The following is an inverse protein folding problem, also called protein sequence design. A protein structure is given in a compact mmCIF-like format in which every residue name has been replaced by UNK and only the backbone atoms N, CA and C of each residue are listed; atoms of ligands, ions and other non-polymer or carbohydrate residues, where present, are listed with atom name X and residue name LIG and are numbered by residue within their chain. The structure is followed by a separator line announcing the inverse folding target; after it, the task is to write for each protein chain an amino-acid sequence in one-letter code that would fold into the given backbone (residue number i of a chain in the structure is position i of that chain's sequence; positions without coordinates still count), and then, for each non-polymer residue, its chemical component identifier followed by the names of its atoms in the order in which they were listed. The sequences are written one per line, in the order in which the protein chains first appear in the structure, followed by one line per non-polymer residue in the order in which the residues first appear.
data_IF_739916500983
#
_entry.id   IF_739916500983
#
_cell.length_a   1.000
_cell.length_b   1.000
_cell.length_c   1.000
_cell.angle_alpha   90.00
_cell.angle_beta   90.00
_cell.angle_gamma   90.00
#
_symmetry.space_group_name_H-M   'P 1'
#
loop_
_entity.id
_entity.type
_entity.pdbx_description
1 polymer ?
2 non-polymer ?
3 non-polymer ?
4 non-polymer ?
5 water ?
#
# COMPACT_ATOMS: atom_id res chain seq x y z
N UNK A 6 0.72 -11.84 -19.73
CA UNK A 6 -0.59 -11.26 -19.29
C UNK A 6 -0.82 -11.40 -17.78
N UNK A 7 -1.28 -10.32 -17.15
CA UNK A 7 -1.50 -10.34 -15.72
C UNK A 7 -2.53 -11.35 -15.22
N UNK A 8 -2.50 -11.60 -13.92
CA UNK A 8 -3.42 -12.54 -13.27
C UNK A 8 -4.86 -12.08 -13.46
N UNK A 9 -5.04 -10.79 -13.74
CA UNK A 9 -6.37 -10.24 -13.95
C UNK A 9 -7.05 -10.97 -15.10
N UNK A 10 -6.25 -11.36 -16.09
CA UNK A 10 -6.76 -12.05 -17.27
C UNK A 10 -6.76 -13.57 -17.11
N UNK A 11 -5.63 -14.12 -16.66
CA UNK A 11 -5.47 -15.56 -16.48
C UNK A 11 -6.14 -16.11 -15.22
N UNK A 12 -6.25 -15.26 -14.20
CA UNK A 12 -6.81 -15.65 -12.92
C UNK A 12 -5.85 -16.61 -12.22
N UNK A 13 -4.62 -16.66 -12.71
CA UNK A 13 -3.56 -17.49 -12.12
C UNK A 13 -2.49 -16.56 -11.58
N UNK A 14 -2.11 -16.77 -10.33
CA UNK A 14 -1.13 -15.93 -9.68
C UNK A 14 0.23 -16.61 -9.55
N UNK A 15 1.28 -15.92 -9.99
CA UNK A 15 2.62 -16.45 -9.92
C UNK A 15 3.10 -16.61 -8.49
N UNK A 16 3.58 -17.80 -8.18
CA UNK A 16 4.13 -18.07 -6.86
C UNK A 16 5.63 -17.96 -7.11
N UNK A 17 6.16 -16.75 -6.99
CA UNK A 17 7.58 -16.51 -7.25
C UNK A 17 8.51 -17.28 -6.32
N UNK A 18 8.13 -17.45 -5.06
CA UNK A 18 8.95 -18.21 -4.13
C UNK A 18 9.15 -19.60 -4.73
N UNK A 19 8.04 -20.24 -5.07
CA UNK A 19 8.09 -21.59 -5.63
C UNK A 19 8.90 -21.66 -6.91
N UNK A 20 8.71 -20.70 -7.81
CA UNK A 20 9.46 -20.71 -9.06
C UNK A 20 10.95 -20.56 -8.78
N UNK A 21 11.29 -19.95 -7.65
CA UNK A 21 12.69 -19.78 -7.30
C UNK A 21 13.27 -20.90 -6.44
N UNK A 22 12.61 -22.05 -6.43
CA UNK A 22 13.13 -23.18 -5.66
C UNK A 22 12.60 -23.48 -4.28
N UNK A 23 11.74 -22.64 -3.73
CA UNK A 23 11.20 -22.92 -2.40
C UNK A 23 10.06 -23.93 -2.48
N UNK A 24 9.99 -24.83 -1.50
CA UNK A 24 8.94 -25.85 -1.51
C UNK A 24 7.58 -25.27 -1.14
N UNK A 25 6.52 -25.81 -1.74
CA UNK A 25 5.17 -25.33 -1.46
C UNK A 25 4.86 -25.42 0.03
N UNK A 26 5.34 -26.47 0.67
CA UNK A 26 5.10 -26.66 2.09
C UNK A 26 5.72 -25.53 2.93
N UNK A 27 6.99 -25.25 2.68
CA UNK A 27 7.66 -24.19 3.43
C UNK A 27 7.05 -22.81 3.15
N UNK A 28 6.61 -22.61 1.92
CA UNK A 28 5.99 -21.35 1.54
C UNK A 28 4.68 -21.16 2.32
N UNK A 29 3.85 -22.20 2.34
CA UNK A 29 2.56 -22.15 3.03
C UNK A 29 2.76 -21.88 4.52
N UNK A 30 3.75 -22.55 5.10
CA UNK A 30 4.05 -22.40 6.52
C UNK A 30 4.54 -20.99 6.82
N UNK A 31 5.39 -20.46 5.95
CA UNK A 31 5.95 -19.13 6.13
C UNK A 31 4.88 -18.03 6.06
N UNK A 32 4.00 -18.15 5.07
CA UNK A 32 2.93 -17.17 4.91
C UNK A 32 2.04 -17.13 6.15
N UNK A 33 1.65 -18.31 6.64
CA UNK A 33 0.80 -18.42 7.82
C UNK A 33 1.51 -17.91 9.06
N UNK A 34 2.79 -18.22 9.18
CA UNK A 34 3.58 -17.79 10.33
C UNK A 34 3.71 -16.27 10.36
N UNK A 35 3.91 -15.67 9.19
CA UNK A 35 4.04 -14.22 9.10
C UNK A 35 2.73 -13.61 9.60
N UNK A 36 1.61 -14.19 9.18
CA UNK A 36 0.30 -13.71 9.59
C UNK A 36 0.10 -13.80 11.11
N UNK A 37 0.40 -14.96 11.69
CA UNK A 37 0.24 -15.14 13.11
C UNK A 37 1.14 -14.19 13.90
N UNK A 38 2.36 -13.97 13.42
CA UNK A 38 3.28 -13.07 14.11
C UNK A 38 2.78 -11.63 14.15
N UNK A 39 1.97 -11.26 13.16
CA UNK A 39 1.42 -9.91 13.08
C UNK A 39 0.04 -9.77 13.71
N UNK A 40 -0.82 -10.75 13.48
CA UNK A 40 -2.18 -10.71 13.99
C UNK A 40 -2.47 -11.65 15.15
N UNK A 41 -1.54 -12.56 15.43
CA UNK A 41 -1.75 -13.49 16.53
C UNK A 41 -1.31 -12.94 17.86
N UNK A 42 -1.14 -13.83 18.83
CA UNK A 42 -0.71 -13.39 20.15
C UNK A 42 0.81 -13.49 20.26
N UNK A 43 1.49 -12.54 19.63
CA UNK A 43 2.95 -12.49 19.64
C UNK A 43 3.35 -11.04 19.91
N UNK A 44 3.26 -10.60 21.17
CA UNK A 44 3.59 -9.26 21.63
C UNK A 44 4.84 -8.62 21.03
N UNK A 45 5.90 -9.40 20.89
CA UNK A 45 7.15 -8.87 20.35
C UNK A 45 7.05 -8.47 18.87
N UNK A 46 6.18 -9.13 18.12
CA UNK A 46 6.06 -8.83 16.70
C UNK A 46 4.71 -8.36 16.18
N UNK A 47 3.64 -8.61 16.92
CA UNK A 47 2.32 -8.22 16.45
C UNK A 47 2.06 -6.73 16.33
N UNK A 48 1.14 -6.39 15.43
CA UNK A 48 0.77 -5.02 15.16
C UNK A 48 -0.75 -4.86 15.22
N UNK A 49 -1.45 -5.98 15.39
CA UNK A 49 -2.91 -5.97 15.47
C UNK A 49 -3.44 -6.26 16.87
N UNK A 50 -4.30 -5.39 17.37
CA UNK A 50 -4.86 -5.53 18.71
C UNK A 50 -6.38 -5.58 18.70
N UNK A 51 -6.93 -6.62 19.32
CA UNK A 51 -8.37 -6.80 19.38
C UNK A 51 -8.98 -6.04 20.57
N UNK A 52 -10.16 -5.48 20.37
CA UNK A 52 -10.84 -4.73 21.41
C UNK A 52 -12.30 -5.15 21.49
N UNK A 53 -12.70 -5.73 22.62
CA UNK A 53 -14.08 -6.16 22.77
C UNK A 53 -14.41 -7.32 21.84
N UNK A 54 -15.67 -7.37 21.41
CA UNK A 54 -16.10 -8.45 20.51
C UNK A 54 -16.33 -7.98 19.09
N UNK A 55 -16.18 -6.67 18.86
CA UNK A 55 -16.40 -6.14 17.52
C UNK A 55 -15.45 -5.05 17.05
N UNK A 56 -14.39 -4.79 17.82
CA UNK A 56 -13.44 -3.75 17.44
C UNK A 56 -12.00 -4.27 17.38
N UNK A 57 -11.17 -3.57 16.62
CA UNK A 57 -9.78 -3.96 16.48
C UNK A 57 -9.01 -2.92 15.68
N UNK A 58 -7.70 -2.89 15.82
CA UNK A 58 -6.90 -1.91 15.08
C UNK A 58 -5.43 -2.28 14.97
N UNK A 59 -4.74 -1.64 14.04
CA UNK A 59 -3.31 -1.85 13.86
C UNK A 59 -2.65 -0.65 14.51
N UNK A 60 -1.60 -0.91 15.28
CA UNK A 60 -0.91 0.16 15.98
C UNK A 60 0.41 0.55 15.35
N UNK A 61 0.59 1.83 15.10
CA UNK A 61 1.86 2.31 14.57
C UNK A 61 2.69 2.31 15.85
N UNK A 62 3.41 1.22 16.06
CA UNK A 62 4.23 1.06 17.25
C UNK A 62 5.21 2.21 17.51
N UNK A 63 5.72 2.79 16.43
CA UNK A 63 6.69 3.88 16.56
C UNK A 63 6.14 5.25 16.94
N UNK A 64 4.89 5.52 16.59
CA UNK A 64 4.29 6.82 16.90
C UNK A 64 3.12 6.70 17.86
N UNK A 65 2.93 5.50 18.41
CA UNK A 65 1.85 5.23 19.34
C UNK A 65 0.50 5.82 18.92
N UNK A 66 0.11 5.56 17.68
CA UNK A 66 -1.16 6.05 17.18
C UNK A 66 -1.73 5.07 16.16
N UNK A 67 -2.98 5.28 15.78
CA UNK A 67 -3.65 4.43 14.80
C UNK A 67 -3.80 5.26 13.52
N UNK A 68 -3.30 4.74 12.42
CA UNK A 68 -3.35 5.45 11.15
C UNK A 68 -4.20 4.76 10.11
N UNK A 69 -4.90 5.54 9.30
CA UNK A 69 -5.73 4.95 8.26
C UNK A 69 -4.86 4.11 7.35
N UNK A 70 -3.58 4.44 7.29
CA UNK A 70 -2.64 3.66 6.48
C UNK A 70 -2.66 2.23 7.03
N UNK A 71 -2.49 2.12 8.35
CA UNK A 71 -2.47 0.80 8.98
C UNK A 71 -3.82 0.11 8.95
N UNK A 72 -4.89 0.83 9.24
CA UNK A 72 -6.22 0.22 9.23
C UNK A 72 -6.58 -0.28 7.82
N UNK A 73 -6.33 0.53 6.80
CA UNK A 73 -6.64 0.11 5.43
C UNK A 73 -5.76 -1.09 5.06
N UNK A 74 -4.51 -1.08 5.53
CA UNK A 74 -3.60 -2.19 5.27
C UNK A 74 -4.19 -3.44 5.93
N UNK A 75 -4.57 -3.29 7.20
CA UNK A 75 -5.13 -4.41 7.95
C UNK A 75 -6.36 -5.00 7.28
N UNK A 76 -7.22 -4.15 6.74
CA UNK A 76 -8.40 -4.65 6.06
C UNK A 76 -8.02 -5.41 4.79
N UNK A 77 -7.10 -4.86 3.99
CA UNK A 77 -6.66 -5.55 2.77
C UNK A 77 -6.10 -6.91 3.15
N UNK A 78 -5.29 -6.92 4.21
CA UNK A 78 -4.68 -8.15 4.69
C UNK A 78 -5.76 -9.17 5.10
N UNK A 79 -6.71 -8.72 5.91
CA UNK A 79 -7.78 -9.60 6.38
C UNK A 79 -8.60 -10.22 5.25
N UNK A 80 -8.98 -9.42 4.25
CA UNK A 80 -9.77 -9.97 3.15
C UNK A 80 -8.93 -10.97 2.33
N UNK A 81 -7.64 -10.70 2.17
CA UNK A 81 -6.78 -11.62 1.42
C UNK A 81 -6.66 -12.95 2.17
N UNK A 82 -6.69 -12.86 3.49
CA UNK A 82 -6.58 -14.04 4.33
C UNK A 82 -7.95 -14.63 4.64
N UNK A 83 -8.97 -14.06 4.02
CA UNK A 83 -10.35 -14.51 4.22
C UNK A 83 -10.74 -14.53 5.70
N UNK A 84 -10.45 -13.44 6.40
CA UNK A 84 -10.79 -13.32 7.82
C UNK A 84 -11.74 -12.14 8.02
N UNK A 85 -13.02 -12.39 7.76
CA UNK A 85 -14.06 -11.37 7.87
C UNK A 85 -14.18 -10.82 9.29
N UNK A 86 -13.92 -11.67 10.29
CA UNK A 86 -14.00 -11.24 11.68
C UNK A 86 -13.01 -10.11 11.94
N UNK A 87 -11.77 -10.28 11.47
CA UNK A 87 -10.74 -9.25 11.66
C UNK A 87 -11.09 -8.02 10.83
N UNK A 88 -11.44 -8.25 9.56
CA UNK A 88 -11.81 -7.17 8.65
C UNK A 88 -12.90 -6.31 9.30
N UNK A 89 -13.97 -6.95 9.76
CA UNK A 89 -15.06 -6.22 10.38
C UNK A 89 -14.66 -5.46 11.65
N UNK A 90 -13.83 -6.07 12.50
CA UNK A 90 -13.39 -5.38 13.72
C UNK A 90 -12.67 -4.08 13.38
N UNK A 91 -11.74 -4.16 12.43
CA UNK A 91 -10.95 -3.02 12.00
C UNK A 91 -11.82 -1.94 11.33
N UNK A 92 -12.61 -2.35 10.33
CA UNK A 92 -13.48 -1.43 9.61
C UNK A 92 -14.46 -0.75 10.56
N UNK A 93 -14.96 -1.51 11.53
CA UNK A 93 -15.89 -0.97 12.51
C UNK A 93 -15.21 0.15 13.30
N UNK A 94 -13.97 -0.09 13.71
CA UNK A 94 -13.18 0.89 14.48
C UNK A 94 -12.95 2.14 13.63
N UNK A 95 -12.65 1.93 12.36
CA UNK A 95 -12.38 3.04 11.44
C UNK A 95 -13.58 3.95 11.31
N UNK A 96 -14.74 3.37 11.01
CA UNK A 96 -15.96 4.15 10.86
C UNK A 96 -16.38 4.84 12.15
N UNK A 97 -16.16 4.17 13.27
CA UNK A 97 -16.55 4.72 14.56
C UNK A 97 -15.63 5.86 15.02
N UNK A 98 -14.33 5.70 14.83
CA UNK A 98 -13.37 6.71 15.29
C UNK A 98 -12.67 7.60 14.26
N UNK A 99 -12.54 7.14 13.02
CA UNK A 99 -11.82 7.92 12.02
C UNK A 99 -12.69 8.67 11.01
N UNK A 100 -13.82 8.08 10.62
CA UNK A 100 -14.70 8.74 9.65
C UNK A 100 -15.13 10.10 10.18
N UNK A 101 -14.95 11.13 9.36
CA UNK A 101 -15.32 12.49 9.76
C UNK A 101 -16.64 12.95 9.16
N UNK A 102 -17.51 13.47 10.03
CA UNK A 102 -18.81 13.97 9.60
C UNK A 102 -18.79 15.50 9.62
N UNK A 103 -17.73 16.07 10.15
CA UNK A 103 -17.62 17.53 10.26
C UNK A 103 -16.29 18.07 9.72
N UNK A 104 -16.27 19.36 9.40
CA UNK A 104 -15.07 19.98 8.88
C UNK A 104 -14.95 19.90 7.37
N UNK A 105 -13.96 20.61 6.83
CA UNK A 105 -13.72 20.64 5.40
C UNK A 105 -13.44 19.25 4.83
N UNK A 106 -12.97 18.33 5.68
CA UNK A 106 -12.65 16.99 5.23
C UNK A 106 -13.73 15.95 5.55
N UNK A 107 -14.95 16.42 5.79
CA UNK A 107 -16.06 15.52 6.08
C UNK A 107 -16.23 14.56 4.91
N UNK A 108 -16.40 13.28 5.22
CA UNK A 108 -16.54 12.29 4.17
C UNK A 108 -15.26 11.47 4.06
N UNK A 109 -14.16 12.02 4.61
CA UNK A 109 -12.87 11.32 4.59
C UNK A 109 -12.58 10.77 5.98
N UNK A 110 -11.41 10.18 6.15
CA UNK A 110 -11.01 9.57 7.43
C UNK A 110 -9.78 10.24 8.07
N UNK A 111 -9.94 10.63 9.33
CA UNK A 111 -8.85 11.25 10.09
C UNK A 111 -7.64 10.31 9.97
N UNK A 112 -6.52 10.83 9.47
CA UNK A 112 -5.33 9.99 9.27
C UNK A 112 -4.67 9.42 10.50
N UNK A 113 -4.82 10.08 11.65
CA UNK A 113 -4.19 9.61 12.87
C UNK A 113 -5.08 9.76 14.10
N UNK A 114 -5.23 8.68 14.86
CA UNK A 114 -6.05 8.66 16.07
C UNK A 114 -5.26 8.03 17.21
N UNK A 115 -5.66 8.34 18.44
CA UNK A 115 -5.00 7.73 19.59
C UNK A 115 -5.63 6.36 19.76
N UNK A 116 -4.96 5.45 20.47
CA UNK A 116 -5.53 4.10 20.66
C UNK A 116 -6.94 4.13 21.24
N UNK A 117 -7.29 5.19 21.96
CA UNK A 117 -8.64 5.26 22.53
C UNK A 117 -9.66 5.82 21.55
N UNK A 118 -9.23 6.03 20.30
CA UNK A 118 -10.14 6.53 19.29
C UNK A 118 -10.12 8.04 19.05
N UNK A 119 -9.55 8.80 19.98
CA UNK A 119 -9.49 10.25 19.84
C UNK A 119 -8.69 10.66 18.62
N UNK A 120 -9.25 11.59 17.85
CA UNK A 120 -8.60 12.09 16.65
C UNK A 120 -7.45 13.04 16.94
N UNK A 121 -6.31 12.80 16.29
CA UNK A 121 -5.13 13.63 16.45
C UNK A 121 -5.17 14.74 15.41
N UNK A 122 -5.99 14.53 14.39
CA UNK A 122 -6.11 15.48 13.29
C UNK A 122 -7.41 15.26 12.52
N UNK A 123 -7.82 16.25 11.74
CA UNK A 123 -9.01 16.13 10.94
C UNK A 123 -8.57 16.12 9.48
N UNK A 124 -7.27 15.90 9.29
CA UNK A 124 -6.72 15.82 7.95
C UNK A 124 -6.63 14.37 7.53
N UNK A 125 -6.93 14.03 6.27
CA UNK A 125 -6.86 12.64 5.83
C UNK A 125 -5.54 12.30 5.10
N UNK A 126 -5.36 11.01 4.81
CA UNK A 126 -4.19 10.52 4.10
C UNK A 126 -4.75 9.68 2.96
N UNK A 127 -4.72 10.21 1.72
CA UNK A 127 -5.22 9.56 0.50
C UNK A 127 -4.84 8.10 0.26
N UNK A 128 -3.64 7.70 0.65
CA UNK A 128 -3.26 6.31 0.43
C UNK A 128 -4.12 5.37 1.29
N UNK A 129 -4.65 5.89 2.39
CA UNK A 129 -5.51 5.06 3.23
C UNK A 129 -6.86 4.90 2.55
N UNK A 130 -7.40 6.01 2.05
CA UNK A 130 -8.68 6.00 1.37
C UNK A 130 -8.71 5.01 0.20
N UNK A 131 -7.65 5.00 -0.61
CA UNK A 131 -7.64 4.10 -1.75
C UNK A 131 -7.54 2.64 -1.36
N UNK A 132 -6.90 2.36 -0.24
CA UNK A 132 -6.79 0.99 0.24
C UNK A 132 -8.14 0.57 0.84
N UNK A 133 -8.77 1.45 1.60
CA UNK A 133 -10.06 1.13 2.20
C UNK A 133 -11.02 0.67 1.09
N UNK A 134 -11.13 1.52 0.07
CA UNK A 134 -12.02 1.26 -1.06
C UNK A 134 -11.82 -0.10 -1.72
N UNK A 135 -10.60 -0.44 -2.10
CA UNK A 135 -10.38 -1.72 -2.75
C UNK A 135 -10.64 -2.87 -1.78
N UNK A 136 -10.19 -2.70 -0.54
CA UNK A 136 -10.41 -3.72 0.49
C UNK A 136 -11.92 -3.97 0.60
N UNK A 137 -12.69 -2.89 0.58
CA UNK A 137 -14.15 -3.00 0.67
C UNK A 137 -14.74 -3.71 -0.56
N UNK A 138 -14.20 -3.42 -1.75
CA UNK A 138 -14.73 -4.09 -2.93
C UNK A 138 -14.46 -5.59 -2.81
N UNK A 139 -13.25 -5.93 -2.36
CA UNK A 139 -12.91 -7.34 -2.20
C UNK A 139 -13.76 -8.02 -1.13
N UNK A 140 -14.07 -7.30 -0.06
CA UNK A 140 -14.90 -7.86 1.02
C UNK A 140 -16.29 -8.16 0.47
N UNK A 141 -16.81 -7.23 -0.32
CA UNK A 141 -18.12 -7.39 -0.91
C UNK A 141 -18.16 -8.60 -1.82
N UNK A 142 -17.10 -8.78 -2.61
CA UNK A 142 -17.03 -9.89 -3.56
C UNK A 142 -16.80 -11.25 -2.91
N UNK A 143 -16.04 -11.29 -1.82
CA UNK A 143 -15.75 -12.54 -1.13
C UNK A 143 -16.86 -12.98 -0.18
N UNK A 144 -17.44 -12.02 0.53
CA UNK A 144 -18.46 -12.34 1.52
C UNK A 144 -19.85 -11.78 1.26
N UNK A 145 -19.95 -10.77 0.41
CA UNK A 145 -21.23 -10.17 0.12
C UNK A 145 -21.49 -8.97 1.02
N UNK A 146 -22.28 -8.03 0.53
CA UNK A 146 -22.60 -6.84 1.31
C UNK A 146 -23.44 -7.14 2.54
N UNK A 147 -22.98 -6.65 3.69
CA UNK A 147 -23.71 -6.85 4.92
C UNK A 147 -25.00 -6.07 4.90
N UNK A 148 -25.97 -6.51 5.68
CA UNK A 148 -27.27 -5.86 5.74
C UNK A 148 -27.22 -4.53 6.49
N UNK A 149 -26.56 -4.51 7.63
CA UNK A 149 -26.49 -3.27 8.40
C UNK A 149 -25.19 -2.50 8.19
N UNK A 150 -25.31 -1.20 8.08
CA UNK A 150 -24.17 -0.32 7.89
C UNK A 150 -23.25 -0.35 9.11
N UNK A 151 -21.95 -0.07 8.91
CA UNK A 151 -21.31 0.26 7.64
C UNK A 151 -20.80 -0.98 6.91
N UNK A 152 -21.42 -2.12 7.18
CA UNK A 152 -20.98 -3.35 6.55
C UNK A 152 -21.50 -3.59 5.13
N UNK A 153 -22.12 -2.57 4.55
CA UNK A 153 -22.61 -2.64 3.18
C UNK A 153 -21.39 -2.21 2.34
N UNK A 154 -20.40 -3.10 2.33
CA UNK A 154 -19.12 -2.88 1.67
C UNK A 154 -19.08 -2.17 0.32
N UNK A 155 -19.61 -2.79 -0.73
CA UNK A 155 -19.56 -2.17 -2.05
C UNK A 155 -20.15 -0.76 -2.08
N UNK A 156 -21.20 -0.54 -1.29
CA UNK A 156 -21.83 0.77 -1.24
C UNK A 156 -20.89 1.77 -0.56
N UNK A 157 -20.16 1.34 0.45
CA UNK A 157 -19.24 2.21 1.16
C UNK A 157 -18.06 2.58 0.24
N UNK A 158 -17.59 1.60 -0.52
CA UNK A 158 -16.47 1.82 -1.43
C UNK A 158 -16.83 2.84 -2.50
N UNK A 159 -17.95 2.63 -3.17
CA UNK A 159 -18.38 3.55 -4.23
C UNK A 159 -18.63 4.94 -3.68
N UNK A 160 -19.19 4.99 -2.47
CA UNK A 160 -19.50 6.24 -1.79
C UNK A 160 -18.21 7.01 -1.50
N UNK A 161 -17.23 6.29 -0.95
CA UNK A 161 -15.94 6.89 -0.64
C UNK A 161 -15.25 7.38 -1.90
N UNK A 162 -15.21 6.56 -2.94
CA UNK A 162 -14.55 6.96 -4.18
C UNK A 162 -15.28 8.15 -4.82
N UNK A 163 -16.59 8.27 -4.57
CA UNK A 163 -17.34 9.39 -5.13
C UNK A 163 -16.78 10.68 -4.52
N UNK A 164 -16.62 10.66 -3.20
CA UNK A 164 -16.10 11.82 -2.49
C UNK A 164 -14.69 12.14 -3.00
N UNK A 165 -13.84 11.13 -3.09
CA UNK A 165 -12.46 11.31 -3.55
C UNK A 165 -12.32 12.05 -4.88
N UNK A 166 -13.30 11.88 -5.76
CA UNK A 166 -13.23 12.51 -7.07
C UNK A 166 -14.07 13.79 -7.19
N UNK A 167 -15.23 13.81 -6.54
CA UNK A 167 -16.14 14.94 -6.65
C UNK A 167 -16.20 15.94 -5.49
N UNK A 168 -15.53 15.66 -4.38
CA UNK A 168 -15.56 16.58 -3.25
C UNK A 168 -15.12 17.99 -3.67
N UNK A 169 -15.90 19.00 -3.27
CA UNK A 169 -15.58 20.36 -3.62
C UNK A 169 -16.54 20.96 -4.63
N UNK A 170 -17.47 20.13 -5.11
CA UNK A 170 -18.45 20.59 -6.07
C UNK A 170 -19.70 21.08 -5.34
N UNK A 171 -20.13 20.31 -4.34
CA UNK A 171 -21.31 20.69 -3.57
C UNK A 171 -20.94 21.27 -2.21
N UNK A 172 -19.74 21.81 -2.11
CA UNK A 172 -19.30 22.39 -0.84
C UNK A 172 -17.87 22.89 -0.84
N UNK A 173 -17.30 23.12 0.36
CA UNK A 173 -15.92 23.60 0.52
C UNK A 173 -14.83 22.51 0.49
N UNK A 174 -15.25 21.26 0.40
CA UNK A 174 -14.29 20.16 0.38
C UNK A 174 -13.33 20.14 -0.80
N UNK A 175 -12.34 19.26 -0.74
CA UNK A 175 -11.34 19.12 -1.80
C UNK A 175 -11.23 17.66 -2.25
N UNK A 176 -11.06 17.44 -3.56
CA UNK A 176 -10.93 16.07 -4.08
C UNK A 176 -9.55 15.53 -3.76
N UNK A 177 -9.39 14.20 -3.74
CA UNK A 177 -8.08 13.63 -3.44
C UNK A 177 -7.26 13.40 -4.70
N UNK A 178 -7.87 13.69 -5.85
CA UNK A 178 -7.23 13.55 -7.14
C UNK A 178 -7.38 14.88 -7.87
N UNK A 179 -6.33 15.32 -8.54
CA UNK A 179 -6.43 16.56 -9.29
C UNK A 179 -7.25 16.18 -10.52
N UNK A 180 -8.38 16.84 -10.72
CA UNK A 180 -9.26 16.53 -11.86
C UNK A 180 -8.64 16.77 -13.23
N UNK A 181 -7.64 17.63 -13.31
CA UNK A 181 -7.03 17.93 -14.60
C UNK A 181 -5.97 16.93 -15.03
N UNK A 182 -5.07 16.56 -14.13
CA UNK A 182 -4.02 15.62 -14.46
C UNK A 182 -4.32 14.19 -14.03
N UNK A 183 -5.45 14.02 -13.33
CA UNK A 183 -5.89 12.71 -12.86
C UNK A 183 -4.92 12.04 -11.87
N UNK A 184 -4.06 12.83 -11.23
CA UNK A 184 -3.09 12.28 -10.29
C UNK A 184 -3.49 12.39 -8.82
N UNK A 185 -3.30 11.31 -8.06
CA UNK A 185 -3.64 11.34 -6.64
C UNK A 185 -2.77 12.40 -5.97
N UNK A 186 -3.30 13.04 -4.93
CA UNK A 186 -2.56 14.09 -4.23
C UNK A 186 -2.01 13.62 -2.89
N UNK A 187 -1.05 14.36 -2.33
CA UNK A 187 -0.47 14.01 -1.03
C UNK A 187 -1.58 14.12 0.01
N UNK A 188 -2.29 15.25 -0.01
CA UNK A 188 -3.43 15.51 0.86
C UNK A 188 -4.37 16.40 0.03
N UNK A 189 -5.66 16.41 0.37
CA UNK A 189 -6.67 17.21 -0.33
C UNK A 189 -6.37 18.68 -0.64
N UNK A 190 -5.79 19.40 0.31
CA UNK A 190 -5.53 20.83 0.10
C UNK A 190 -4.19 21.26 -0.51
N UNK A 191 -3.47 20.33 -1.15
CA UNK A 191 -2.20 20.69 -1.78
C UNK A 191 -2.20 20.29 -3.25
N UNK A 192 -1.23 20.80 -3.99
CA UNK A 192 -1.13 20.47 -5.39
C UNK A 192 0.23 19.84 -5.72
N UNK A 193 0.51 18.73 -5.06
CA UNK A 193 1.72 17.95 -5.30
C UNK A 193 1.38 16.54 -4.85
N UNK A 194 2.22 15.56 -5.18
CA UNK A 194 1.92 14.18 -4.86
C UNK A 194 2.93 13.43 -4.00
N UNK A 195 2.79 12.10 -3.98
CA UNK A 195 3.65 11.18 -3.21
C UNK A 195 3.69 9.92 -4.08
N UNK A 196 4.80 9.70 -4.80
CA UNK A 196 4.96 8.52 -5.67
C UNK A 196 4.44 7.18 -5.15
N UNK A 197 4.71 6.88 -3.89
CA UNK A 197 4.27 5.61 -3.31
C UNK A 197 2.74 5.50 -3.24
N UNK A 198 2.06 6.63 -3.35
CA UNK A 198 0.58 6.65 -3.32
C UNK A 198 -0.06 6.16 -4.62
N UNK A 199 0.69 6.22 -5.72
CA UNK A 199 0.14 5.79 -7.00
C UNK A 199 -0.04 4.28 -7.15
N UNK A 200 -1.30 3.88 -7.36
CA UNK A 200 -1.64 2.47 -7.50
C UNK A 200 -2.48 2.26 -8.76
N UNK A 201 -1.83 2.34 -9.94
CA UNK A 201 -2.54 2.15 -11.22
C UNK A 201 -3.38 0.89 -11.24
N UNK A 202 -2.84 -0.20 -10.71
CA UNK A 202 -3.56 -1.46 -10.68
C UNK A 202 -4.84 -1.35 -9.84
N UNK A 203 -4.84 -0.50 -8.83
CA UNK A 203 -6.04 -0.32 -8.00
C UNK A 203 -7.08 0.47 -8.82
N UNK A 204 -6.60 1.50 -9.52
CA UNK A 204 -7.50 2.34 -10.30
C UNK A 204 -8.15 1.55 -11.44
N UNK A 205 -7.39 0.62 -12.02
CA UNK A 205 -7.91 -0.21 -13.10
C UNK A 205 -9.16 -0.92 -12.59
N UNK A 206 -9.10 -1.43 -11.37
CA UNK A 206 -10.23 -2.14 -10.80
C UNK A 206 -11.36 -1.15 -10.44
N UNK A 207 -10.99 0.05 -10.01
CA UNK A 207 -12.00 1.05 -9.69
C UNK A 207 -12.74 1.42 -10.97
N UNK A 208 -12.04 1.36 -12.10
CA UNK A 208 -12.65 1.71 -13.39
C UNK A 208 -13.71 0.67 -13.77
N UNK A 209 -13.80 -0.39 -12.98
CA UNK A 209 -14.78 -1.45 -13.23
C UNK A 209 -15.88 -1.47 -12.17
N UNK A 210 -15.55 -1.13 -10.93
CA UNK A 210 -16.52 -1.21 -9.84
C UNK A 210 -17.01 0.08 -9.18
N UNK A 211 -16.36 1.20 -9.43
CA UNK A 211 -16.80 2.46 -8.85
C UNK A 211 -18.06 2.92 -9.59
N UNK A 212 -18.65 4.03 -9.16
CA UNK A 212 -19.85 4.52 -9.83
C UNK A 212 -19.51 4.69 -11.31
N UNK A 213 -20.44 4.33 -12.18
CA UNK A 213 -20.23 4.42 -13.62
C UNK A 213 -19.80 5.81 -14.08
N UNK A 214 -20.34 6.85 -13.47
CA UNK A 214 -19.99 8.21 -13.85
C UNK A 214 -18.50 8.50 -13.71
N UNK A 215 -17.78 7.66 -12.98
CA UNK A 215 -16.35 7.87 -12.77
C UNK A 215 -15.44 6.80 -13.35
N UNK A 216 -16.03 5.77 -13.95
CA UNK A 216 -15.23 4.68 -14.50
C UNK A 216 -14.23 5.15 -15.57
N UNK A 217 -14.63 6.13 -16.38
CA UNK A 217 -13.73 6.65 -17.39
C UNK A 217 -12.58 7.36 -16.67
N UNK A 218 -12.93 8.20 -15.69
CA UNK A 218 -11.92 8.93 -14.92
C UNK A 218 -10.87 7.99 -14.31
N UNK A 219 -11.33 6.90 -13.71
CA UNK A 219 -10.41 5.96 -13.07
C UNK A 219 -9.48 5.28 -14.06
N UNK A 220 -9.98 5.01 -15.27
CA UNK A 220 -9.15 4.40 -16.28
C UNK A 220 -8.05 5.42 -16.62
N UNK A 221 -8.46 6.69 -16.69
CA UNK A 221 -7.51 7.77 -16.98
C UNK A 221 -6.51 7.96 -15.84
N UNK A 222 -6.97 7.78 -14.60
CA UNK A 222 -6.09 7.93 -13.44
C UNK A 222 -5.00 6.87 -13.46
N UNK A 223 -5.38 5.64 -13.81
CA UNK A 223 -4.45 4.53 -13.87
C UNK A 223 -3.33 4.83 -14.87
N UNK A 224 -3.72 5.33 -16.05
CA UNK A 224 -2.77 5.66 -17.09
C UNK A 224 -1.89 6.83 -16.67
N UNK A 225 -2.51 7.85 -16.06
CA UNK A 225 -1.76 9.01 -15.60
C UNK A 225 -0.74 8.64 -14.53
N UNK A 226 -1.10 7.71 -13.64
CA UNK A 226 -0.17 7.27 -12.59
C UNK A 226 1.01 6.48 -13.16
N UNK A 227 0.75 5.69 -14.20
CA UNK A 227 1.82 4.91 -14.80
C UNK A 227 2.85 5.83 -15.46
N UNK A 228 2.36 6.89 -16.10
CA UNK A 228 3.24 7.85 -16.74
C UNK A 228 3.99 8.66 -15.69
N UNK A 229 3.28 9.02 -14.64
CA UNK A 229 3.87 9.79 -13.55
C UNK A 229 5.07 9.09 -12.93
N UNK A 230 4.93 7.80 -12.66
CA UNK A 230 6.03 7.04 -12.06
C UNK A 230 7.27 7.04 -12.93
N UNK A 231 7.10 7.11 -14.24
CA UNK A 231 8.23 7.12 -15.15
C UNK A 231 9.10 8.36 -14.93
N UNK A 232 8.47 9.51 -14.65
CA UNK A 232 9.24 10.72 -14.44
C UNK A 232 9.65 10.94 -12.98
N UNK A 233 8.98 10.26 -12.05
CA UNK A 233 9.30 10.41 -10.64
C UNK A 233 10.52 9.60 -10.20
N UNK A 234 10.68 8.41 -10.77
CA UNK A 234 11.82 7.54 -10.43
C UNK A 234 13.09 8.02 -11.14
N UNK A 235 14.18 8.15 -10.39
CA UNK A 235 15.45 8.58 -10.96
C UNK A 235 15.79 7.67 -12.14
N UNK A 236 16.20 8.25 -13.28
CA UNK A 236 16.54 7.45 -14.45
C UNK A 236 17.70 6.48 -14.31
N UNK A 237 18.62 6.74 -13.39
CA UNK A 237 19.77 5.86 -13.20
C UNK A 237 19.60 4.88 -12.05
N UNK A 238 19.21 5.39 -10.89
CA UNK A 238 19.05 4.55 -9.69
C UNK A 238 17.68 3.91 -9.56
N UNK A 239 16.66 4.54 -10.15
CA UNK A 239 15.31 4.01 -10.07
C UNK A 239 14.64 4.42 -8.77
N UNK A 240 15.36 5.19 -7.95
CA UNK A 240 14.84 5.65 -6.67
C UNK A 240 13.84 6.81 -6.81
N UNK A 241 12.72 6.71 -6.09
CA UNK A 241 11.71 7.75 -6.11
C UNK A 241 11.68 8.50 -4.79
N UNK A 242 11.37 9.79 -4.83
CA UNK A 242 11.32 10.63 -3.62
C UNK A 242 10.02 10.34 -2.87
N UNK A 243 9.96 10.70 -1.59
CA UNK A 243 8.75 10.47 -0.81
C UNK A 243 7.64 11.38 -1.33
N UNK A 244 7.94 12.67 -1.44
CA UNK A 244 6.99 13.66 -1.98
C UNK A 244 7.56 14.16 -3.30
N UNK A 245 6.68 14.48 -4.25
CA UNK A 245 7.12 14.98 -5.55
C UNK A 245 6.02 15.86 -6.14
N UNK A 246 6.45 16.92 -6.84
CA UNK A 246 5.51 17.82 -7.48
C UNK A 246 4.91 17.08 -8.66
N UNK A 247 3.85 17.63 -9.23
CA UNK A 247 3.22 16.98 -10.38
C UNK A 247 4.21 16.86 -11.53
N UNK A 248 5.17 17.78 -11.60
CA UNK A 248 6.17 17.75 -12.67
C UNK A 248 7.14 16.59 -12.50
N UNK A 249 7.02 15.85 -11.39
CA UNK A 249 7.89 14.72 -11.17
C UNK A 249 9.08 14.90 -10.26
N UNK A 250 9.58 16.13 -10.13
CA UNK A 250 10.74 16.38 -9.27
C UNK A 250 10.39 16.29 -7.78
N UNK A 251 11.40 16.11 -6.93
CA UNK A 251 11.19 16.00 -5.48
C UNK A 251 10.76 17.28 -4.78
N UNK A 252 9.88 17.13 -3.78
CA UNK A 252 9.43 18.24 -2.97
C UNK A 252 10.17 18.04 -1.66
N UNK A 253 11.28 18.75 -1.48
CA UNK A 253 12.09 18.61 -0.28
C UNK A 253 11.92 19.72 0.75
N UNK A 254 10.83 20.47 0.62
CA UNK A 254 10.54 21.58 1.53
C UNK A 254 10.59 21.18 3.01
N UNK A 255 10.16 19.97 3.31
CA UNK A 255 10.16 19.50 4.69
C UNK A 255 11.02 18.26 4.87
N UNK A 256 11.86 17.97 3.88
CA UNK A 256 12.74 16.83 3.96
C UNK A 256 12.20 15.52 3.40
N UNK A 257 11.13 15.59 2.61
CA UNK A 257 10.54 14.39 2.03
C UNK A 257 10.91 14.19 0.56
N UNK A 258 11.94 14.89 0.09
CA UNK A 258 12.32 14.76 -1.31
C UNK A 258 13.41 13.73 -1.61
N UNK A 259 13.61 12.78 -0.71
CA UNK A 259 14.65 11.77 -0.91
C UNK A 259 14.04 10.37 -0.90
N UNK A 260 14.91 9.35 -0.97
CA UNK A 260 14.46 7.96 -0.95
C UNK A 260 14.44 7.48 0.48
N UNK A 261 13.25 7.42 1.07
CA UNK A 261 13.09 7.00 2.45
C UNK A 261 11.78 6.21 2.63
N UNK A 262 11.39 5.98 3.89
CA UNK A 262 10.18 5.22 4.22
C UNK A 262 9.05 5.13 3.19
N UNK A 263 8.47 6.27 2.81
CA UNK A 263 7.38 6.25 1.82
C UNK A 263 7.81 5.58 0.53
N UNK A 264 8.92 6.06 -0.02
CA UNK A 264 9.50 5.58 -1.27
C UNK A 264 9.58 4.07 -1.47
N UNK A 265 9.86 3.33 -0.40
CA UNK A 265 10.01 1.88 -0.52
C UNK A 265 8.84 1.17 -1.21
N UNK A 266 7.63 1.68 -1.00
CA UNK A 266 6.44 1.08 -1.56
C UNK A 266 6.33 1.15 -3.09
N UNK A 267 7.08 2.04 -3.71
CA UNK A 267 7.04 2.16 -5.16
C UNK A 267 7.39 0.84 -5.84
N UNK A 268 8.48 0.21 -5.39
CA UNK A 268 8.90 -1.07 -5.96
C UNK A 268 7.88 -2.18 -5.74
N UNK A 269 7.20 -2.13 -4.60
CA UNK A 269 6.19 -3.14 -4.30
C UNK A 269 5.00 -2.91 -5.23
N UNK A 270 4.55 -1.66 -5.31
CA UNK A 270 3.42 -1.32 -6.17
C UNK A 270 3.68 -1.74 -7.62
N UNK A 271 4.88 -1.46 -8.12
CA UNK A 271 5.24 -1.81 -9.49
C UNK A 271 5.15 -3.32 -9.65
N UNK A 272 5.61 -4.05 -8.63
CA UNK A 272 5.57 -5.50 -8.69
C UNK A 272 4.15 -6.05 -8.74
N UNK A 273 3.30 -5.59 -7.83
CA UNK A 273 1.91 -6.07 -7.78
C UNK A 273 1.15 -5.71 -9.06
N UNK A 274 1.38 -4.51 -9.58
CA UNK A 274 0.70 -4.09 -10.80
C UNK A 274 1.11 -5.00 -11.96
N UNK A 275 2.39 -5.37 -12.00
CA UNK A 275 2.89 -6.24 -13.07
C UNK A 275 2.20 -7.60 -13.00
N UNK A 276 2.09 -8.14 -11.79
CA UNK A 276 1.47 -9.44 -11.59
C UNK A 276 -0.03 -9.41 -11.90
N UNK A 277 -0.69 -8.32 -11.56
CA UNK A 277 -2.12 -8.20 -11.82
C UNK A 277 -2.46 -7.87 -13.26
N UNK A 278 -1.87 -6.81 -13.79
CA UNK A 278 -2.18 -6.37 -15.14
C UNK A 278 -1.12 -6.56 -16.22
N UNK A 279 -0.07 -7.31 -15.91
CA UNK A 279 0.95 -7.56 -16.90
C UNK A 279 2.25 -6.80 -16.72
N UNK A 280 3.34 -7.42 -17.13
CA UNK A 280 4.62 -6.77 -17.03
C UNK A 280 4.77 -5.75 -18.15
N UNK A 281 5.78 -4.90 -18.03
CA UNK A 281 6.07 -3.88 -19.04
C UNK A 281 7.58 -3.73 -19.07
N UNK A 282 8.10 -3.24 -20.19
CA UNK A 282 9.53 -3.05 -20.33
C UNK A 282 10.01 -2.07 -19.26
N UNK A 283 9.31 -0.95 -19.12
CA UNK A 283 9.70 0.05 -18.15
C UNK A 283 9.74 -0.47 -16.71
N UNK A 284 8.71 -1.23 -16.32
CA UNK A 284 8.65 -1.77 -14.97
C UNK A 284 9.81 -2.70 -14.68
N UNK A 285 10.12 -3.57 -15.62
CA UNK A 285 11.22 -4.52 -15.44
C UNK A 285 12.53 -3.76 -15.29
N UNK A 286 12.76 -2.80 -16.18
CA UNK A 286 13.99 -2.01 -16.13
C UNK A 286 14.07 -1.18 -14.85
N UNK A 287 12.91 -0.70 -14.38
CA UNK A 287 12.87 0.10 -13.16
C UNK A 287 13.30 -0.73 -11.96
N UNK A 288 12.76 -1.93 -11.84
CA UNK A 288 13.10 -2.81 -10.74
C UNK A 288 14.57 -3.23 -10.84
N UNK A 289 15.06 -3.43 -12.06
CA UNK A 289 16.46 -3.81 -12.25
C UNK A 289 17.37 -2.70 -11.77
N UNK A 290 16.93 -1.46 -11.91
CA UNK A 290 17.72 -0.32 -11.46
C UNK A 290 17.77 -0.25 -9.93
N UNK A 291 16.61 -0.33 -9.29
CA UNK A 291 16.56 -0.27 -7.84
C UNK A 291 17.38 -1.39 -7.22
N UNK A 292 17.09 -2.62 -7.63
CA UNK A 292 17.80 -3.78 -7.10
C UNK A 292 19.31 -3.68 -7.37
N UNK A 293 19.67 -3.15 -8.55
CA UNK A 293 21.08 -3.01 -8.88
C UNK A 293 21.73 -2.04 -7.90
N UNK A 294 21.02 -0.95 -7.60
CA UNK A 294 21.52 0.05 -6.67
C UNK A 294 21.81 -0.54 -5.30
N UNK A 295 20.99 -1.49 -4.88
CA UNK A 295 21.18 -2.10 -3.57
C UNK A 295 22.02 -3.37 -3.56
N UNK A 296 22.39 -3.82 -4.76
CA UNK A 296 23.18 -5.04 -4.93
C UNK A 296 24.48 -5.08 -4.12
N UNK A 297 25.18 -3.95 -4.04
CA UNK A 297 26.45 -3.90 -3.32
C UNK A 297 26.29 -3.22 -1.96
N UNK A 298 25.08 -3.24 -1.41
CA UNK A 298 24.85 -2.61 -0.12
C UNK A 298 24.30 -3.58 0.93
N UNK A 299 24.79 -3.46 2.16
CA UNK A 299 24.36 -4.31 3.26
C UNK A 299 23.19 -3.70 4.00
N UNK A 300 22.20 -4.52 4.38
CA UNK A 300 20.99 -4.10 5.11
C UNK A 300 21.31 -3.21 6.32
N UNK A 301 22.24 -3.66 7.16
CA UNK A 301 22.62 -2.92 8.35
C UNK A 301 23.18 -1.56 8.00
N UNK A 302 23.52 -1.36 6.73
CA UNK A 302 24.08 -0.09 6.30
C UNK A 302 23.14 0.73 5.41
N UNK A 303 21.93 0.23 5.14
CA UNK A 303 21.00 0.98 4.31
C UNK A 303 20.83 2.36 4.92
N UNK A 304 20.89 3.39 4.08
CA UNK A 304 20.76 4.77 4.54
C UNK A 304 19.59 5.45 3.86
N UNK A 305 19.48 6.74 4.11
CA UNK A 305 18.49 7.58 3.43
C UNK A 305 19.38 8.01 2.26
N UNK A 306 18.86 8.00 1.05
CA UNK A 306 19.67 8.40 -0.10
C UNK A 306 18.94 9.46 -0.89
N UNK A 307 19.69 10.33 -1.56
CA UNK A 307 19.06 11.31 -2.43
C UNK A 307 18.69 10.39 -3.58
N UNK A 308 17.68 10.73 -4.36
CA UNK A 308 17.29 9.82 -5.44
C UNK A 308 18.40 9.54 -6.45
N UNK A 309 19.44 10.37 -6.49
CA UNK A 309 20.54 10.13 -7.42
C UNK A 309 21.49 9.10 -6.84
N UNK A 310 21.21 8.66 -5.62
CA UNK A 310 22.05 7.65 -4.99
C UNK A 310 23.01 8.13 -3.93
N UNK A 311 23.18 9.44 -3.79
CA UNK A 311 24.09 9.99 -2.79
C UNK A 311 23.58 9.61 -1.40
N UNK A 312 24.42 8.98 -0.58
CA UNK A 312 24.07 8.55 0.78
C UNK A 312 24.12 9.61 1.88
N UNK A 313 23.15 9.53 2.79
CA UNK A 313 23.10 10.43 3.94
C UNK A 313 23.73 9.61 5.05
N UNK A 314 24.10 10.28 6.13
CA UNK A 314 24.68 9.59 7.27
C UNK A 314 23.59 8.78 7.96
N UNK A 315 22.37 9.31 7.93
CA UNK A 315 21.23 8.65 8.57
C UNK A 315 20.89 7.27 7.99
N UNK A 316 20.68 6.30 8.87
CA UNK A 316 20.33 4.95 8.46
C UNK A 316 18.84 4.88 8.10
N UNK A 317 18.47 3.83 7.39
CA UNK A 317 17.07 3.61 7.03
C UNK A 317 16.33 3.28 8.32
N UNK A 318 15.20 3.93 8.55
CA UNK A 318 14.43 3.67 9.76
C UNK A 318 13.67 2.34 9.66
N UNK A 319 13.44 1.88 8.44
CA UNK A 319 12.73 0.62 8.21
C UNK A 319 13.43 -0.20 7.14
N UNK A 320 14.63 -0.71 7.46
CA UNK A 320 15.40 -1.52 6.51
C UNK A 320 14.71 -2.83 6.15
N UNK A 321 13.94 -3.39 7.06
CA UNK A 321 13.25 -4.65 6.79
C UNK A 321 12.16 -4.40 5.77
N UNK A 322 11.50 -3.26 5.86
CA UNK A 322 10.46 -2.93 4.92
C UNK A 322 11.09 -2.74 3.54
N UNK A 323 12.25 -2.12 3.49
CA UNK A 323 12.94 -1.89 2.22
C UNK A 323 13.25 -3.21 1.55
N UNK A 324 13.76 -4.16 2.33
CA UNK A 324 14.08 -5.49 1.83
C UNK A 324 12.82 -6.15 1.25
N UNK A 325 11.73 -6.09 2.01
CA UNK A 325 10.46 -6.68 1.58
C UNK A 325 9.95 -6.08 0.27
N UNK A 326 10.01 -4.75 0.16
CA UNK A 326 9.53 -4.08 -1.04
C UNK A 326 10.41 -4.37 -2.26
N UNK A 327 11.73 -4.40 -2.06
CA UNK A 327 12.62 -4.68 -3.18
C UNK A 327 12.37 -6.11 -3.68
N UNK A 328 12.08 -7.01 -2.74
CA UNK A 328 11.82 -8.40 -3.09
C UNK A 328 10.51 -8.50 -3.85
N UNK A 329 9.47 -7.82 -3.33
CA UNK A 329 8.16 -7.85 -3.97
C UNK A 329 8.25 -7.28 -5.38
N UNK A 330 9.17 -6.35 -5.60
CA UNK A 330 9.33 -5.78 -6.92
C UNK A 330 9.75 -6.81 -7.95
N UNK A 331 10.38 -7.89 -7.51
CA UNK A 331 10.82 -8.94 -8.44
C UNK A 331 9.70 -9.48 -9.33
N UNK A 332 8.46 -9.24 -8.92
CA UNK A 332 7.30 -9.69 -9.68
C UNK A 332 7.24 -8.98 -11.03
N UNK A 333 7.84 -7.80 -11.12
CA UNK A 333 7.84 -7.02 -12.36
C UNK A 333 9.09 -7.30 -13.20
N UNK A 334 9.92 -8.25 -12.77
CA UNK A 334 11.14 -8.60 -13.47
C UNK A 334 11.62 -9.95 -12.95
N UNK A 335 10.84 -10.99 -13.20
CA UNK A 335 11.18 -12.32 -12.71
C UNK A 335 12.50 -12.88 -13.23
N UNK A 336 12.97 -12.39 -14.37
CA UNK A 336 14.23 -12.84 -14.94
C UNK A 336 15.34 -11.83 -14.73
N UNK A 337 15.06 -10.82 -13.90
CA UNK A 337 16.05 -9.79 -13.63
C UNK A 337 17.30 -10.39 -13.01
N UNK A 338 18.46 -9.76 -13.21
CA UNK A 338 19.73 -10.25 -12.65
C UNK A 338 19.81 -10.29 -11.11
N UNK A 339 18.97 -9.52 -10.43
CA UNK A 339 18.99 -9.48 -8.98
C UNK A 339 17.72 -10.03 -8.33
N UNK A 340 16.74 -10.38 -9.15
CA UNK A 340 15.46 -10.89 -8.67
C UNK A 340 15.56 -12.02 -7.63
N UNK A 341 16.31 -13.07 -7.97
CA UNK A 341 16.48 -14.22 -7.08
C UNK A 341 17.18 -13.82 -5.77
N UNK A 342 18.22 -13.01 -5.88
CA UNK A 342 18.96 -12.57 -4.71
C UNK A 342 18.08 -11.78 -3.76
N UNK A 343 17.18 -10.96 -4.31
CA UNK A 343 16.29 -10.17 -3.47
C UNK A 343 15.27 -11.04 -2.76
N UNK A 344 14.72 -11.99 -3.49
CA UNK A 344 13.74 -12.89 -2.90
C UNK A 344 14.41 -13.71 -1.79
N UNK A 345 15.63 -14.18 -2.03
CA UNK A 345 16.35 -14.97 -1.02
C UNK A 345 16.66 -14.14 0.21
N UNK A 346 17.05 -12.88 0.02
CA UNK A 346 17.36 -12.00 1.13
C UNK A 346 16.14 -11.83 2.02
N UNK A 347 14.99 -11.60 1.39
CA UNK A 347 13.73 -11.42 2.10
C UNK A 347 13.39 -12.69 2.86
N UNK A 348 13.50 -13.84 2.20
CA UNK A 348 13.20 -15.12 2.83
C UNK A 348 14.05 -15.30 4.08
N UNK A 349 15.29 -14.85 4.02
CA UNK A 349 16.22 -14.97 5.13
C UNK A 349 16.14 -13.83 6.13
N UNK A 350 15.12 -12.97 5.98
CA UNK A 350 14.94 -11.86 6.89
C UNK A 350 13.71 -12.12 7.78
N UNK A 351 13.92 -12.17 9.10
CA UNK A 351 12.83 -12.41 10.07
C UNK A 351 11.90 -11.22 10.25
N UNK A 352 10.67 -11.49 10.69
CA UNK A 352 9.71 -10.43 10.95
C UNK A 352 10.38 -9.56 12.00
N UNK A 353 10.14 -8.26 11.95
CA UNK A 353 10.78 -7.33 12.88
C UNK A 353 10.14 -7.18 14.25
N UNK A 354 11.00 -6.95 15.24
CA UNK A 354 10.58 -6.73 16.62
C UNK A 354 10.94 -5.27 16.94
N UNK A 355 10.59 -4.81 18.13
CA UNK A 355 10.91 -3.44 18.48
C UNK A 355 9.77 -2.47 18.23
N UNK A 356 9.94 -1.22 18.65
CA UNK A 356 8.92 -0.21 18.50
C UNK A 356 8.79 0.38 17.09
N UNK A 357 9.63 -0.06 16.16
CA UNK A 357 9.56 0.44 14.79
C UNK A 357 9.12 -0.65 13.83
N UNK A 358 8.66 -1.76 14.37
CA UNK A 358 8.24 -2.92 13.58
C UNK A 358 7.00 -2.71 12.69
N UNK A 359 6.05 -1.90 13.16
CA UNK A 359 4.81 -1.66 12.42
C UNK A 359 4.95 -1.52 10.90
N UNK A 360 5.63 -0.47 10.45
CA UNK A 360 5.79 -0.23 9.02
C UNK A 360 6.48 -1.37 8.29
N UNK A 361 7.58 -1.87 8.87
CA UNK A 361 8.34 -2.97 8.27
C UNK A 361 7.47 -4.21 8.09
N UNK A 362 6.76 -4.57 9.16
CA UNK A 362 5.91 -5.76 9.14
C UNK A 362 4.74 -5.69 8.17
N UNK A 363 4.18 -4.50 7.97
CA UNK A 363 3.07 -4.37 7.03
C UNK A 363 3.63 -4.67 5.63
N UNK A 364 4.72 -4.02 5.27
CA UNK A 364 5.34 -4.23 3.97
C UNK A 364 5.77 -5.68 3.85
N UNK A 365 6.12 -6.27 4.98
CA UNK A 365 6.59 -7.65 5.03
C UNK A 365 5.48 -8.64 4.65
N UNK A 366 4.32 -8.51 5.28
CA UNK A 366 3.20 -9.41 4.98
C UNK A 366 2.69 -9.25 3.55
N UNK A 367 2.64 -8.01 3.05
CA UNK A 367 2.19 -7.81 1.68
C UNK A 367 3.16 -8.51 0.72
N UNK A 368 4.46 -8.41 0.99
CA UNK A 368 5.46 -9.05 0.14
C UNK A 368 5.32 -10.58 0.21
N UNK A 369 5.00 -11.08 1.39
CA UNK A 369 4.84 -12.51 1.60
C UNK A 369 3.63 -13.03 0.81
N UNK A 370 2.54 -12.27 0.82
CA UNK A 370 1.34 -12.66 0.10
C UNK A 370 1.56 -12.61 -1.41
N UNK A 371 2.12 -11.50 -1.87
CA UNK A 371 2.36 -11.32 -3.29
C UNK A 371 3.35 -12.30 -3.87
N UNK A 372 4.46 -12.51 -3.17
CA UNK A 372 5.49 -13.41 -3.65
C UNK A 372 5.08 -14.88 -3.62
N UNK A 373 4.07 -15.19 -2.82
CA UNK A 373 3.59 -16.58 -2.72
C UNK A 373 2.35 -16.78 -3.58
N UNK A 374 1.95 -15.72 -4.30
CA UNK A 374 0.78 -15.80 -5.15
C UNK A 374 -0.54 -15.72 -4.42
N UNK A 375 -0.53 -15.08 -3.24
CA UNK A 375 -1.76 -14.96 -2.45
C UNK A 375 -2.29 -13.53 -2.27
N UNK A 376 -1.80 -12.60 -3.08
CA UNK A 376 -2.29 -11.22 -3.01
C UNK A 376 -3.09 -11.14 -4.31
N UNK A 377 -4.34 -11.57 -4.23
CA UNK A 377 -5.19 -11.64 -5.42
C UNK A 377 -6.30 -10.62 -5.58
N UNK A 378 -6.90 -10.65 -6.77
CA UNK A 378 -8.01 -9.79 -7.11
C UNK A 378 -9.25 -10.63 -6.84
N UNK A 379 -10.20 -10.09 -6.08
CA UNK A 379 -11.41 -10.81 -5.79
C UNK A 379 -12.56 -10.18 -6.58
N UNK A 380 -13.01 -10.92 -7.59
CA UNK A 380 -14.08 -10.51 -8.51
C UNK A 380 -15.48 -10.80 -8.00
N UNK A 381 -16.49 -10.11 -8.56
CA UNK A 381 -17.87 -10.37 -8.11
C UNK A 381 -18.25 -11.81 -8.47
X LIG B 1 7.81 5.27 10.31
X LIG B 1 6.90 5.05 9.29
X LIG B 1 5.48 5.36 9.78
X LIG B 1 4.49 5.21 8.61
X LIG B 1 4.95 6.05 7.40
X LIG B 1 6.39 5.71 7.04
X LIG B 1 5.13 4.46 10.82
X LIG B 1 3.20 5.64 9.03
X LIG B 1 4.09 5.79 6.29
X LIG B 1 7.25 5.91 8.19
X LIG C 1 8.81 -26.08 7.75
X LIG D 1 2.92 22.47 -8.00
X LIG D 1 1.58 22.87 -7.68
X LIG D 1 3.00 21.32 -8.99
X LIG D 1 3.09 20.06 -8.35
X LIG D 1 4.21 21.51 -9.90
X LIG D 1 4.39 20.33 -10.69
#
# INVERSE_FOLDING_TARGET
MEKTTEGAFYTREYRNLFKEFGYSEAEIQERVKDTWEQLFGDNPETKIYYEVGDDLGYLLDTGNLDVRTEGMSYGMMMAVQMDRKDIFDRIWNWTMKNMYMTEGVHAGYFAWSCQPDGTKNSWGPAPDGEEYFALALFFASHRWGDGDEQPFNYSEQARKLLHTCVHNGEGGPGHPMWNRDNKLIKFIPEVEFSDPSYHLPHFYELFSLWANEEDRVFWKEAAEASREYLKIACHPETGLAPEYAYYDGTPNDEKGYGHFFSDSYRVAANIGLDAEWFGGSEWSAEEINKIQAFFADKEPEDYRRYKIDGEPFEEKSLHPVGLIATNAMGSLASVDGPYAKANVDLFWNTPVRTGNRRYYDNCLYLFAMLALSGNFKIWFPEGQEEEHLEHHHHHH
XYP O1 C1 C2 C3 C4 C5 O2 O3 O4 O5
NI NI
GOL C1 O1 C2 O2 C3 O3
#
